data_IF_060314948991
#
_entry.id   IF_060314948991
#
_cell.length_a   1.000
_cell.length_b   1.000
_cell.length_c   1.000
_cell.angle_alpha   90.00
_cell.angle_beta   90.00
_cell.angle_gamma   90.00
#
_symmetry.space_group_name_H-M   'P 1'
#
loop_
_entity.id
_entity.type
_entity.pdbx_description
1 polymer ?
#
# COMPACT_ATOMS: atom_id res chain seq x y z
N UNK A 1 1.53 -10.99 -17.54
CA UNK A 1 0.75 -11.55 -17.20
C UNK A 1 0.05 -11.53 -15.69
N UNK A 2 0.63 -10.19 -14.86
CA UNK A 2 0.40 -10.03 -13.67
C UNK A 2 -1.28 -9.24 -13.89
N UNK A 3 -1.77 -9.58 -12.42
CA UNK A 3 -3.07 -9.08 -11.99
C UNK A 3 -2.93 -7.40 -12.15
N UNK A 4 -3.77 -6.87 -12.42
CA UNK A 4 -3.73 -5.37 -12.63
C UNK A 4 -4.09 -5.21 -11.19
N UNK A 5 -3.17 -3.80 -10.49
CA UNK A 5 -3.47 -3.44 -9.64
C UNK A 5 -3.47 -1.89 -9.79
N UNK A 6 -3.99 -1.06 -9.04
CA UNK A 6 -4.16 0.26 -8.48
C UNK A 6 -2.70 0.32 -7.61
N UNK A 7 -1.83 1.43 -7.36
CA UNK A 7 -1.11 1.75 -6.37
C UNK A 7 -0.86 3.35 -5.51
N UNK A 8 -0.43 3.46 -5.36
CA UNK A 8 -0.51 4.95 -4.37
C UNK A 8 0.80 5.18 -4.04
N UNK A 9 1.63 6.15 -4.55
CA UNK A 9 2.92 6.42 -4.89
C UNK A 9 2.77 7.41 -3.58
N UNK A 10 3.93 6.98 -2.60
CA UNK A 10 4.35 7.73 -1.70
C UNK A 10 5.45 8.83 -1.75
N UNK A 11 5.10 9.95 -1.61
CA UNK A 11 5.75 10.71 -1.96
C UNK A 11 7.16 10.91 -1.57
N UNK A 12 7.81 11.47 -2.13
CA UNK A 12 9.50 11.65 -1.40
C UNK A 12 9.59 12.37 -0.54
N UNK A 13 8.45 13.61 -0.22
CA UNK A 13 8.82 14.24 0.67
C UNK A 13 7.22 13.89 1.80
N UNK A 14 7.75 12.96 2.72
CA UNK A 14 6.30 12.83 3.11
C UNK A 14 5.83 13.96 3.80
N UNK A 15 4.24 13.62 3.48
CA UNK A 15 3.10 14.86 4.50
C UNK A 15 3.71 14.32 6.18
N UNK A 16 3.16 15.49 6.80
CA UNK A 16 2.83 15.10 8.30
C UNK A 16 1.66 14.04 8.76
N UNK A 17 1.10 13.62 7.58
CA UNK A 17 -0.05 12.92 7.62
C UNK A 17 0.05 11.90 6.34
N UNK A 18 0.51 10.89 6.60
CA UNK A 18 0.06 9.71 5.61
C UNK A 18 -0.40 8.66 5.65
N UNK A 19 -1.62 8.75 4.86
CA UNK A 19 -2.83 7.94 4.89
C UNK A 19 -2.68 7.09 3.66
N UNK A 20 -3.69 5.86 3.95
CA UNK A 20 -3.73 5.00 2.73
C UNK A 20 -5.29 4.69 2.94
N UNK A 21 -5.92 4.21 1.84
CA UNK A 21 -7.82 4.10 1.84
C UNK A 21 -7.11 2.55 2.90
N UNK A 22 -8.49 2.71 3.25
CA UNK A 22 -8.71 1.11 4.78
C UNK A 22 -8.75 0.28 3.70
N UNK A 23 -8.90 0.00 3.29
CA UNK A 23 -9.26 -1.31 1.67
C UNK A 23 -7.74 -1.64 1.65
N UNK A 24 -6.87 -0.96 1.67
CA UNK A 24 -5.32 -1.19 1.16
C UNK A 24 -5.07 -1.98 2.64
N UNK A 25 -5.25 -1.89 2.95
CA UNK A 25 -4.89 -1.87 4.98
C UNK A 25 -5.24 -3.74 5.45
N UNK A 26 -4.39 -4.27 5.41
CA UNK A 26 -4.76 -5.95 5.84
C UNK A 26 -3.91 -5.91 7.63
N UNK A 27 -4.89 -7.01 7.81
CA UNK A 27 -4.64 -7.81 9.35
C UNK A 27 -4.60 -9.14 9.50
N UNK A 28 -3.60 -9.13 10.30
CA UNK A 28 -3.08 -10.72 10.49
C UNK A 28 -2.83 -10.90 11.63
N UNK A 29 -2.18 -11.84 12.36
CA UNK A 29 -2.03 -11.78 13.68
C UNK A 29 -1.34 -10.95 14.25
N UNK A 30 -0.15 -11.08 13.50
CA UNK A 30 1.25 -9.74 13.70
C UNK A 30 0.75 -8.43 13.37
N UNK A 31 -0.61 -7.70 13.44
CA UNK A 31 -0.95 -6.58 13.06
C UNK A 31 -1.41 -6.06 11.67
N UNK A 32 -1.18 -4.79 11.33
CA UNK A 32 -1.28 -4.69 10.31
C UNK A 32 -0.18 -4.20 8.79
N UNK A 33 -0.54 -4.47 8.04
CA UNK A 33 0.07 -4.39 7.09
C UNK A 33 -0.24 -3.98 5.58
N UNK A 34 0.49 -3.57 4.65
CA UNK A 34 0.06 -3.44 3.52
C UNK A 34 0.49 -4.16 2.44
N UNK A 35 0.44 -4.14 1.17
CA UNK A 35 1.03 -4.66 -0.18
C UNK A 35 1.97 -3.91 -1.01
N UNK A 36 3.13 -3.76 -1.14
CA UNK A 36 3.77 -3.04 -1.68
C UNK A 36 4.24 -3.07 -3.15
N UNK A 37 5.11 -2.18 -3.82
CA UNK A 37 5.27 -2.96 -5.36
C UNK A 37 6.63 -2.24 -5.54
N UNK A 38 7.64 -3.41 -5.77
CA UNK A 38 9.06 -2.69 -5.88
C UNK A 38 9.03 -2.67 -7.61
N UNK A 39 10.44 -2.09 -7.43
CA UNK A 39 10.93 -1.65 -8.55
C UNK A 39 10.46 -2.57 -10.37
N UNK A 40 10.38 -3.85 -9.22
CA UNK A 40 10.77 -4.94 -10.58
C UNK A 40 9.06 -5.29 -11.09
N UNK A 41 8.22 -4.70 -9.75
CA UNK A 41 6.89 -4.72 -10.21
C UNK A 41 6.52 -5.86 -9.63
N UNK A 42 7.24 -6.34 -8.49
CA UNK A 42 7.19 -7.46 -7.05
C UNK A 42 6.15 -7.18 -5.90
N UNK A 43 5.23 -7.67 -5.70
CA UNK A 43 4.37 -7.36 -4.55
C UNK A 43 5.67 -8.23 -3.44
N UNK A 44 5.60 -6.93 -2.36
CA UNK A 44 5.70 -7.68 -1.14
C UNK A 44 4.94 -6.94 -0.20
N UNK A 45 5.09 -7.54 1.22
CA UNK A 45 4.35 -7.25 2.60
C UNK A 45 4.85 -6.47 3.38
N UNK A 46 4.36 -5.36 3.50
CA UNK A 46 5.25 -4.19 4.52
C UNK A 46 4.33 -3.98 5.82
N UNK A 47 4.81 -4.07 6.78
CA UNK A 47 4.11 -4.07 8.25
C UNK A 47 4.38 -2.61 8.36
N UNK A 48 2.98 -1.97 9.05
CA UNK A 48 2.91 -0.99 9.21
C UNK A 48 2.12 -0.30 10.47
N UNK A 49 2.41 0.89 10.74
CA UNK A 49 1.76 0.97 12.08
C UNK A 49 0.82 1.94 12.20
N UNK A 50 -0.39 1.26 12.44
CA UNK A 50 -1.85 2.52 11.90
C UNK A 50 -2.04 3.19 13.63
N UNK A 51 -1.67 4.40 13.25
CA UNK A 51 -2.31 5.35 14.33
C UNK A 51 -3.66 5.71 14.90
N UNK A 52 -4.26 5.68 13.94
CA UNK A 52 -5.98 5.36 13.73
C UNK A 52 -6.56 5.40 12.65
N UNK A 53 -7.81 5.55 12.61
CA UNK A 53 -8.42 4.98 10.96
C UNK A 53 -9.71 6.66 11.08
N UNK A 54 -10.15 6.91 9.87
CA UNK A 54 -10.92 8.08 9.92
C UNK A 54 -11.47 8.03 8.55
N UNK A 55 -12.86 8.60 8.49
CA UNK A 55 -13.19 8.55 7.06
C UNK A 55 -12.94 7.64 5.87
N UNK A 56 -13.00 6.26 6.06
CA UNK A 56 -12.30 5.53 5.75
C UNK A 56 -10.93 5.63 5.25
N UNK A 57 -9.95 6.02 5.83
CA UNK A 57 -8.66 6.55 5.52
C UNK A 57 -7.91 5.84 6.80
N UNK A 58 -6.67 5.28 6.55
CA UNK A 58 -5.54 5.12 7.88
C UNK A 58 -4.46 5.90 7.79
N UNK A 59 -4.48 6.20 8.96
CA UNK A 59 -3.00 6.94 9.33
C UNK A 59 -2.25 6.52 9.45
N UNK A 60 -1.00 6.36 8.91
CA UNK A 60 0.21 5.50 9.21
C UNK A 60 1.46 6.47 9.56
N UNK A 61 1.64 5.48 10.62
CA UNK A 61 2.82 6.55 11.68
C UNK A 61 4.33 5.86 11.26
N UNK A 62 4.05 4.57 10.83
CA UNK A 62 5.69 3.55 10.20
C UNK A 62 5.32 2.75 9.76
N UNK A 63 6.41 2.01 8.67
CA UNK A 63 6.28 1.23 7.95
C UNK A 63 6.49 1.82 6.56
N UNK A 64 6.81 2.60 6.13
CA UNK A 64 6.45 3.14 4.70
C UNK A 64 7.64 4.22 4.72
N UNK A 65 8.02 4.20 3.33
CA UNK A 65 9.16 5.21 2.83
C UNK A 65 9.00 5.83 1.59
N UNK A 66 9.49 6.64 1.40
CA UNK A 66 9.06 7.96 -0.02
C UNK A 66 9.49 7.05 -0.83
N UNK A 67 9.22 7.01 -2.37
CA UNK A 67 8.87 6.26 -3.33
C UNK A 67 8.32 4.87 -3.42
N UNK A 68 7.96 4.39 -1.89
CA UNK A 68 7.17 2.87 -2.25
C UNK A 68 6.04 3.34 -2.94
N UNK A 69 5.30 2.04 -3.47
CA UNK A 69 4.23 2.26 -4.43
C UNK A 69 3.59 0.92 -3.04
N UNK A 70 2.36 1.93 -2.84
CA UNK A 70 1.01 1.04 -1.82
C UNK A 70 -0.07 0.38 -2.80
N UNK A 71 -0.58 -0.50 -3.03
CA UNK A 71 -1.44 -1.37 -3.40
C UNK A 71 -2.81 -0.98 -3.11
N UNK A 72 -3.65 -0.45 -3.32
CA UNK A 72 -5.01 0.09 -3.01
C UNK A 72 -6.17 -0.47 -3.84
N UNK A 73 -5.94 -0.71 -4.52
CA UNK A 73 -6.95 -1.60 -5.05
C UNK A 73 -6.04 -2.84 -5.92
N UNK A 74 -7.25 -4.24 -5.79
CA UNK A 74 -6.88 -5.32 -6.42
C UNK A 74 -6.09 -5.57 -5.27
N UNK A 75 -6.07 -5.81 -3.91
CA UNK A 75 -5.58 -6.20 -3.02
C UNK A 75 -5.86 -7.70 -3.09
N UNK A 76 -7.32 -8.04 -2.77
CA UNK A 76 -7.22 -9.39 -2.83
C UNK A 76 -7.07 -10.67 -3.74
N UNK A 77 -6.45 -10.08 -4.86
CA UNK A 77 -5.89 -10.78 -6.39
C UNK A 77 -4.88 -10.72 -5.98
N UNK A 78 -3.50 -10.54 -5.28
CA UNK A 78 -2.18 -10.49 -5.01
C UNK A 78 -1.68 -11.22 -3.55
N UNK A 79 -0.32 -11.76 -3.94
CA UNK A 79 -0.18 -12.17 -2.86
C UNK A 79 1.63 -12.15 -2.77
N UNK A 80 2.26 -11.96 -1.79
CA UNK A 80 3.93 -11.49 -1.98
C UNK A 80 4.41 -12.35 -2.48
N UNK A 81 5.51 -11.69 -3.49
CA UNK A 81 6.15 -12.38 -4.46
C UNK A 81 5.59 -12.65 -6.06
N UNK A 82 4.82 -12.20 -5.89
CA UNK A 82 3.96 -12.41 -7.30
C UNK A 82 4.21 -10.68 -7.96
N UNK A 83 4.81 -10.79 -9.60
CA UNK A 83 4.88 -9.97 -10.39
C UNK A 83 2.88 -9.24 -10.68
N UNK A 84 3.11 -8.08 -10.63
CA UNK A 84 1.56 -7.55 -10.80
C UNK A 84 1.73 -6.15 -11.82
N UNK A 85 0.75 -5.81 -12.64
CA UNK A 85 0.61 -4.79 -13.98
C UNK A 85 0.24 -3.23 -12.77
N UNK A 86 1.10 -2.31 -12.83
CA UNK A 86 1.02 -1.38 -11.62
C UNK A 86 0.23 -0.20 -12.51
N UNK A 87 -0.71 0.43 -12.13
CA UNK A 87 -1.34 1.19 -12.83
C UNK A 87 -1.26 2.38 -11.22
N UNK A 88 -1.59 3.97 -11.53
CA UNK A 88 -1.94 4.95 -10.97
C UNK A 88 -3.04 5.15 -10.24
N UNK A 89 -2.95 4.96 -9.12
CA UNK A 89 -4.16 5.39 -8.53
C UNK A 89 -4.73 6.43 -8.89
N UNK A 90 -6.72 6.58 -9.25
CA UNK A 90 -7.16 7.26 -9.70
C UNK A 90 -7.18 8.57 -8.53
N UNK A 91 -7.30 9.86 -9.47
CA UNK A 91 -7.35 11.09 -8.21
C UNK A 91 -6.16 12.08 -8.39
N UNK A 92 -5.08 10.93 -8.95
CA UNK A 92 -3.85 11.72 -9.08
C UNK A 92 -3.36 12.54 -9.82
#
# INVERSE_FOLDING_TARGET
DGALVRVQLIAEDLPEVLTVPQQALQRDLGGYFVMAVDDANRVEQRRVGVERQVDGLAVIGSGLEPGERVIVEGVNKVRPGITVDAAPAEGG
#
